data_IF_175056082974
#
_entry.id   IF_175056082974
#
_cell.length_a   1.000
_cell.length_b   1.000
_cell.length_c   1.000
_cell.angle_alpha   90.00
_cell.angle_beta   90.00
_cell.angle_gamma   90.00
#
_symmetry.space_group_name_H-M   'P 1'
#
loop_
_entity.id
_entity.type
_entity.pdbx_description
1 polymer ?
#
# COMPACT_ATOMS: atom_id res chain seq x y z
N UNK A 1 -0.16 -40.35 -61.44
CA UNK A 1 0.85 -39.72 -61.57
C UNK A 1 0.29 -38.41 -61.37
N UNK A 2 0.48 -37.42 -59.83
CA UNK A 2 1.66 -35.96 -59.50
C UNK A 2 1.26 -35.17 -60.34
N UNK A 3 -0.06 -34.11 -59.95
CA UNK A 3 0.09 -33.20 -59.03
C UNK A 3 -0.81 -32.58 -58.36
N UNK A 4 -1.91 -33.39 -58.26
CA UNK A 4 -2.98 -32.51 -57.10
C UNK A 4 -3.06 -33.13 -55.92
N UNK A 5 -2.09 -33.81 -55.29
CA UNK A 5 -1.88 -34.16 -53.64
C UNK A 5 -1.02 -33.41 -53.14
N UNK A 6 -0.41 -31.86 -53.59
CA UNK A 6 0.84 -31.00 -52.57
C UNK A 6 0.46 -29.63 -52.65
N UNK A 7 -1.08 -29.38 -52.67
CA UNK A 7 -1.64 -27.84 -52.54
C UNK A 7 -2.64 -27.64 -51.05
N UNK A 8 -2.81 -28.76 -50.57
CA UNK A 8 -3.53 -29.04 -49.29
C UNK A 8 -2.95 -29.21 -48.08
N UNK A 9 -1.82 -29.53 -47.93
CA UNK A 9 -1.25 -29.23 -47.10
C UNK A 9 -0.07 -28.07 -46.37
N UNK A 10 -0.16 -26.89 -47.41
CA UNK A 10 0.24 -25.52 -46.80
C UNK A 10 -0.69 -24.65 -47.01
N UNK A 11 -1.76 -25.00 -46.30
CA UNK A 11 -3.08 -24.30 -45.78
C UNK A 11 -3.25 -24.26 -44.42
N UNK A 12 -2.60 -24.64 -43.60
CA UNK A 12 -3.22 -25.22 -42.11
C UNK A 12 -1.58 -24.71 -41.69
N UNK A 13 -0.89 -23.99 -41.96
CA UNK A 13 -0.07 -23.09 -41.13
C UNK A 13 -0.48 -21.48 -40.89
N UNK A 14 -1.64 -21.33 -41.72
CA UNK A 14 -2.09 -19.67 -41.65
C UNK A 14 -3.19 -18.93 -41.11
N UNK A 15 -4.07 -20.14 -40.38
CA UNK A 15 -5.16 -19.85 -40.35
C UNK A 15 -6.22 -20.48 -38.88
N UNK A 16 -5.50 -21.00 -38.24
CA UNK A 16 -6.26 -21.48 -36.85
C UNK A 16 -5.19 -20.73 -35.85
N UNK A 17 -4.75 -19.92 -36.12
CA UNK A 17 -3.72 -18.87 -35.40
C UNK A 17 -4.95 -18.04 -34.72
N UNK A 18 -5.89 -18.39 -33.78
CA UNK A 18 -7.20 -17.22 -33.78
C UNK A 18 -8.39 -17.72 -32.79
N UNK A 19 -7.84 -18.44 -31.86
CA UNK A 19 -8.01 -19.18 -30.67
C UNK A 19 -7.54 -19.96 -29.80
N UNK A 20 -6.35 -18.51 -29.36
CA UNK A 20 -6.02 -18.25 -28.38
C UNK A 20 -6.47 -16.88 -27.98
N UNK A 21 -7.74 -17.18 -27.74
CA UNK A 21 -8.72 -15.96 -27.04
C UNK A 21 -8.34 -16.33 -25.00
N UNK A 22 -6.75 -15.93 -25.55
CA UNK A 22 -6.74 -15.62 -23.71
C UNK A 22 -7.63 -15.30 -22.51
N UNK A 23 -8.14 -16.19 -22.31
CA UNK A 23 -8.18 -16.09 -21.15
C UNK A 23 -7.29 -14.86 -20.55
N UNK A 24 -7.40 -13.41 -20.43
CA UNK A 24 -7.97 -12.72 -19.62
C UNK A 24 -8.85 -13.20 -18.73
N UNK A 25 -8.57 -13.57 -17.98
CA UNK A 25 -8.35 -13.44 -16.69
C UNK A 25 -8.24 -12.25 -15.74
N UNK A 26 -9.53 -11.89 -15.55
CA UNK A 26 -9.53 -10.82 -14.54
C UNK A 26 -8.46 -10.61 -13.90
N UNK A 27 -7.74 -10.10 -14.44
CA UNK A 27 -6.09 -9.64 -13.49
C UNK A 27 -7.08 -8.20 -12.82
N UNK A 28 -7.44 -8.92 -11.71
CA UNK A 28 -7.89 -8.11 -10.40
C UNK A 28 -6.59 -7.16 -10.14
N UNK A 29 -7.22 -5.96 -9.87
CA UNK A 29 -6.27 -4.98 -9.51
C UNK A 29 -5.14 -4.10 -10.26
N UNK A 30 -4.95 -3.59 -11.32
CA UNK A 30 -4.34 -2.81 -11.83
C UNK A 30 -3.48 -1.84 -10.61
N UNK A 31 -2.67 -3.16 -10.37
CA UNK A 31 -1.22 -2.31 -9.91
C UNK A 31 0.35 -1.98 -10.27
N UNK A 32 -0.49 -0.81 -11.41
CA UNK A 32 0.68 -0.58 -11.40
C UNK A 32 2.04 0.08 -10.91
N UNK A 33 3.01 -0.04 -11.26
CA UNK A 33 4.26 0.36 -10.15
C UNK A 33 4.01 2.07 -9.87
N UNK A 34 3.57 2.41 -11.05
CA UNK A 34 3.09 4.32 -10.99
C UNK A 34 2.58 5.11 -9.84
N UNK A 35 1.24 3.61 -9.28
CA UNK A 35 0.29 3.91 -8.65
C UNK A 35 0.82 3.29 -6.93
N UNK A 36 1.83 2.81 -6.73
CA UNK A 36 2.34 2.36 -5.31
C UNK A 36 3.08 3.11 -4.52
N UNK A 37 2.48 3.29 -3.50
CA UNK A 37 3.56 4.20 -2.27
C UNK A 37 3.79 3.10 -1.32
N UNK A 38 5.51 3.46 -0.85
CA UNK A 38 5.92 2.19 0.16
C UNK A 38 6.22 2.91 1.02
N UNK A 39 5.59 2.76 2.54
CA UNK A 39 5.59 3.64 3.43
C UNK A 39 6.78 2.41 4.47
N UNK A 40 7.90 2.62 4.88
CA UNK A 40 8.89 1.71 5.80
C UNK A 40 9.09 2.58 7.20
N UNK A 41 9.41 1.73 8.13
CA UNK A 41 9.87 2.31 9.49
C UNK A 41 10.75 1.22 10.09
N UNK A 42 11.21 1.40 11.44
CA UNK A 42 11.41 0.61 12.39
C UNK A 42 11.14 1.33 13.89
N UNK A 43 10.17 0.23 14.62
CA UNK A 43 10.03 0.10 16.00
C UNK A 43 11.23 -0.62 16.91
N UNK A 44 11.65 0.30 17.65
CA UNK A 44 12.80 -0.12 19.04
C UNK A 44 11.94 -0.52 20.12
N UNK A 45 12.72 -1.03 21.21
CA UNK A 45 12.02 -1.62 22.38
C UNK A 45 12.31 -0.17 23.02
N UNK A 46 13.30 0.42 23.52
CA UNK A 46 13.25 1.76 23.85
C UNK A 46 14.36 2.86 23.86
N UNK A 47 14.50 4.03 23.97
CA UNK A 47 15.87 4.50 23.52
C UNK A 47 17.46 4.21 23.93
N UNK A 48 17.17 3.62 24.74
CA UNK A 48 18.40 3.58 25.98
C UNK A 48 18.84 1.74 25.03
N UNK A 49 17.98 0.61 24.59
CA UNK A 49 18.35 -0.80 24.14
C UNK A 49 17.49 -0.44 22.59
N UNK A 50 18.08 -0.43 21.55
CA UNK A 50 17.82 0.14 20.21
C UNK A 50 17.63 -1.29 19.45
N UNK A 51 17.17 -2.51 20.06
CA UNK A 51 17.04 -3.75 20.35
C UNK A 51 15.28 -3.76 19.40
N UNK A 52 15.23 -4.23 18.23
CA UNK A 52 13.85 -4.54 17.62
C UNK A 52 12.76 -4.34 18.07
N UNK A 53 11.17 -3.75 17.80
CA UNK A 53 10.04 -4.62 18.67
C UNK A 53 9.36 -5.21 17.45
N UNK A 54 9.97 -6.68 17.87
CA UNK A 54 8.44 -7.10 16.72
C UNK A 54 7.11 -7.22 17.32
N UNK A 55 6.24 -7.40 16.21
CA UNK A 55 4.60 -8.01 16.43
C UNK A 55 4.16 -6.70 16.65
N UNK A 56 5.00 -5.49 16.80
CA UNK A 56 3.87 -4.34 16.82
C UNK A 56 2.94 -3.73 15.68
N UNK A 57 1.85 -4.03 15.49
CA UNK A 57 0.72 -3.68 14.53
C UNK A 57 1.15 -2.39 13.81
N UNK A 58 1.32 -1.67 12.58
CA UNK A 58 1.08 -0.28 12.28
C UNK A 58 -0.31 -0.50 11.51
N UNK A 59 -0.97 0.79 11.20
CA UNK A 59 -2.28 0.51 10.82
C UNK A 59 -1.74 2.75 10.26
N UNK A 60 -1.71 2.56 8.86
CA UNK A 60 -2.32 3.51 8.20
C UNK A 60 -3.46 4.03 7.18
N UNK A 61 -4.40 4.63 7.58
CA UNK A 61 -5.83 4.50 7.61
C UNK A 61 -5.99 6.20 6.75
N UNK A 62 -6.95 6.45 5.99
CA UNK A 62 -7.43 7.76 6.24
C UNK A 62 -7.84 8.70 7.31
N UNK A 63 -7.60 9.80 7.31
CA UNK A 63 -7.75 10.71 8.33
C UNK A 63 -9.22 10.95 8.26
N UNK A 64 -9.67 10.75 9.89
CA UNK A 64 -11.70 10.77 9.34
C UNK A 64 -12.07 12.33 9.04
N UNK A 65 -11.41 13.29 9.11
CA UNK A 65 -11.27 14.52 8.49
C UNK A 65 -11.11 14.88 7.34
N UNK A 66 -10.30 13.57 6.91
CA UNK A 66 -9.51 14.26 5.55
C UNK A 66 -10.95 14.58 4.10
N UNK A 67 -10.69 15.65 3.94
CA UNK A 67 -11.67 16.09 2.62
C UNK A 67 -11.03 15.50 1.11
N UNK A 68 -9.78 14.65 0.84
CA UNK A 68 -9.30 14.00 0.13
C UNK A 68 -10.05 12.93 -1.20
N UNK A 69 -10.34 13.38 -2.46
CA UNK A 69 -11.52 12.74 -2.71
C UNK A 69 -10.56 11.38 -3.63
N UNK A 70 -9.11 11.59 -3.62
CA UNK A 70 -8.63 10.01 -3.84
C UNK A 70 -9.13 9.09 -2.66
N UNK A 71 -9.04 7.64 -3.47
CA UNK A 71 -9.28 6.22 -2.73
C UNK A 71 -8.20 5.80 -2.16
N UNK A 72 -8.38 5.11 -0.86
CA UNK A 72 -7.20 5.21 -0.02
C UNK A 72 -7.56 4.00 0.37
N UNK A 73 -7.01 2.81 0.45
CA UNK A 73 -6.88 1.64 1.01
C UNK A 73 -6.48 1.98 2.73
N UNK A 74 -7.28 1.67 4.13
CA UNK A 74 -6.79 1.10 4.84
C UNK A 74 -5.49 -0.07 4.97
N UNK A 75 -4.30 0.07 5.38
CA UNK A 75 -3.59 -0.91 5.45
C UNK A 75 -2.66 -1.08 6.81
N UNK A 76 -2.91 -2.35 7.21
CA UNK A 76 -2.39 -3.33 8.68
C UNK A 76 -0.72 -3.72 7.79
N UNK A 77 0.11 -3.75 8.60
CA UNK A 77 1.09 -4.20 8.49
C UNK A 77 1.53 -4.84 10.15
N UNK A 78 2.75 -5.62 10.22
CA UNK A 78 3.49 -6.03 11.44
C UNK A 78 4.73 -5.74 11.55
N UNK A 79 5.25 -5.37 12.29
CA UNK A 79 7.31 -4.83 12.35
C UNK A 79 7.38 -6.96 12.47
N UNK A 80 8.27 -6.78 11.88
CA UNK A 80 9.55 -8.38 11.78
C UNK A 80 10.35 -8.87 13.23
N UNK A 81 10.87 -9.76 13.08
CA UNK A 81 11.69 -9.62 14.01
C UNK A 81 12.83 -9.02 14.77
N UNK A 82 13.14 -8.18 13.82
CA UNK A 82 14.02 -6.62 13.91
C UNK A 82 13.56 -5.17 13.84
N UNK A 83 12.15 -5.54 14.43
CA UNK A 83 11.20 -4.30 14.47
C UNK A 83 10.96 -3.61 13.08
N UNK A 84 11.24 -4.18 12.18
CA UNK A 84 11.61 -3.47 10.71
C UNK A 84 10.01 -3.83 9.85
N UNK A 85 9.76 -2.69 9.65
CA UNK A 85 7.93 -3.18 8.55
C UNK A 85 7.98 -2.44 7.31
N UNK A 86 7.34 -2.89 6.46
CA UNK A 86 7.36 -1.97 4.91
C UNK A 86 5.97 -2.43 4.79
N UNK A 87 4.88 -1.11 4.48
CA UNK A 87 3.63 -1.06 3.85
C UNK A 87 3.47 -0.73 2.16
N UNK A 88 2.81 -1.30 1.84
CA UNK A 88 2.79 -1.29 0.33
C UNK A 88 1.19 -0.97 -0.25
N UNK A 89 0.78 0.08 -0.64
CA UNK A 89 -0.74 0.19 -1.14
C UNK A 89 -0.69 1.20 -2.27
N UNK A 90 -1.39 1.07 -3.31
CA UNK A 90 -2.07 2.16 -4.19
C UNK A 90 -2.97 3.06 -3.80
N UNK A 91 -2.55 4.05 -4.27
CA UNK A 91 -3.31 5.23 -4.67
C UNK A 91 -4.04 5.70 -5.84
N UNK A 92 -5.77 6.11 -5.73
CA UNK A 92 -6.26 5.34 -6.94
C UNK A 92 -7.37 6.97 -7.13
N UNK A 93 -7.36 7.40 -8.02
CA UNK A 93 -8.61 8.34 -8.46
C UNK A 93 -9.86 7.97 -7.78
N UNK A 94 -10.59 8.80 -7.17
CA UNK A 94 -12.49 8.68 -6.45
C UNK A 94 -13.23 8.11 -7.89
N UNK A 95 -12.82 7.91 -9.34
CA UNK A 95 -13.49 7.80 -10.55
C UNK A 95 -13.23 5.97 -11.00
N UNK A 96 -12.13 5.50 -9.90
CA UNK A 96 -11.26 4.45 -10.15
C UNK A 96 -10.69 4.37 -11.18
N UNK A 97 -10.26 5.54 -12.00
CA UNK A 97 -8.84 5.55 -13.07
C UNK A 97 -7.80 5.32 -12.60
N UNK A 98 -7.38 4.20 -13.69
CA UNK A 98 -6.02 4.13 -13.18
C UNK A 98 -4.67 5.16 -13.24
N UNK A 99 -3.76 5.26 -12.32
CA UNK A 99 -3.02 6.05 -12.86
C UNK A 99 -1.94 5.90 -14.16
N UNK A 100 -2.24 6.34 -15.08
CA UNK A 100 -1.52 6.32 -16.42
C UNK A 100 -0.96 7.15 -16.70
N UNK A 101 -0.06 7.36 -15.96
CA UNK A 101 1.69 8.38 -15.97
C UNK A 101 1.36 9.88 -16.59
N UNK A 102 0.33 10.35 -16.52
CA UNK A 102 0.25 12.26 -16.87
C UNK A 102 0.20 12.94 -15.58
N UNK A 103 -0.32 12.20 -14.55
CA UNK A 103 -0.61 13.15 -13.43
C UNK A 103 -0.34 12.21 -12.29
N UNK A 104 0.56 12.27 -11.04
CA UNK A 104 0.49 11.42 -10.00
C UNK A 104 -0.55 11.88 -9.17
N UNK A 105 -1.12 10.75 -8.63
CA UNK A 105 -2.12 10.87 -7.28
C UNK A 105 -1.48 11.05 -6.23
N UNK A 106 -1.99 12.45 -5.94
CA UNK A 106 -1.60 12.77 -4.43
C UNK A 106 -2.40 12.89 -3.70
N UNK A 107 -2.10 12.77 -2.13
CA UNK A 107 -2.98 12.69 -0.50
C UNK A 107 -1.78 13.76 0.44
N UNK A 108 -2.80 14.87 0.22
CA UNK A 108 -2.04 15.74 1.32
C UNK A 108 -2.77 15.53 2.46
N UNK A 109 -1.96 15.36 3.37
CA UNK A 109 -2.47 15.46 4.93
C UNK A 109 -4.04 14.79 5.48
N UNK A 110 -3.52 13.87 4.14
CA UNK A 110 -4.92 13.00 4.80
C UNK A 110 -5.35 11.75 5.25
N UNK A 111 -3.82 11.71 5.74
CA UNK A 111 -3.56 10.03 6.31
C UNK A 111 -3.25 10.11 7.43
N UNK A 112 -3.27 8.98 8.19
CA UNK A 112 -2.98 8.84 10.18
C UNK A 112 -1.74 7.70 10.17
N UNK A 113 -1.33 7.79 10.66
CA UNK A 113 -0.52 6.51 11.56
C UNK A 113 -0.86 6.13 12.89
N UNK A 114 -1.59 4.92 12.78
CA UNK A 114 -1.55 4.64 14.29
C UNK A 114 -0.57 3.00 14.53
N UNK A 115 0.12 3.01 15.42
CA UNK A 115 0.75 1.78 15.92
C UNK A 115 0.20 0.67 16.99
N UNK A 116 0.23 0.06 17.24
CA UNK A 116 -0.47 -0.51 18.65
C UNK A 116 0.56 -2.34 18.80
N UNK A 117 1.31 -1.88 20.07
CA UNK A 117 2.11 -2.78 20.62
C UNK A 117 1.54 -4.49 20.67
N UNK A 118 2.19 -5.26 20.94
CA UNK A 118 1.63 -6.78 21.53
C UNK A 118 0.69 -6.50 22.82
N UNK A 119 0.94 -5.67 23.58
CA UNK A 119 0.54 -5.59 24.80
C UNK A 119 -0.93 -4.79 24.71
N UNK A 120 -1.55 -4.27 23.68
CA UNK A 120 -2.39 -3.26 22.89
C UNK A 120 -2.44 -1.93 23.69
N UNK A 121 -1.41 -1.36 23.74
CA UNK A 121 -1.22 0.06 23.32
C UNK A 121 -1.17 0.44 22.25
N UNK A 122 -1.56 1.73 22.74
CA UNK A 122 -1.65 2.83 21.22
C UNK A 122 -0.98 3.73 21.30
N UNK A 123 -0.03 4.11 20.32
CA UNK A 123 0.61 5.21 19.73
C UNK A 123 0.20 5.90 18.48
N UNK A 124 -0.53 7.40 18.86
CA UNK A 124 -0.62 7.99 17.60
C UNK A 124 0.17 8.80 16.80
N UNK A 125 0.65 8.29 15.95
CA UNK A 125 1.57 9.39 15.15
C UNK A 125 0.83 10.67 14.57
N UNK A 126 -0.41 10.66 15.17
CA UNK A 126 -1.10 11.95 14.70
C UNK A 126 -1.75 11.71 12.50
N UNK A 127 -2.44 12.50 12.48
CA UNK A 127 -3.21 12.72 11.22
C UNK A 127 -2.09 13.56 10.40
N UNK A 128 -2.36 14.20 9.04
CA UNK A 128 -2.01 14.97 8.29
C UNK A 128 -0.38 14.44 7.39
N UNK A 129 -0.50 12.82 7.32
CA UNK A 129 0.91 12.70 6.44
C UNK A 129 0.12 12.10 5.09
N UNK A 130 1.27 12.87 4.17
CA UNK A 130 0.61 13.36 2.46
C UNK A 130 1.82 12.53 1.80
N UNK A 131 1.18 11.37 0.98
CA UNK A 131 1.52 10.77 -0.04
C UNK A 131 1.60 11.02 -1.15
N UNK A 132 2.52 10.32 -2.59
CA UNK A 132 2.33 10.45 -3.70
C UNK A 132 2.83 8.82 -4.15
N UNK A 133 1.96 9.00 -4.99
CA UNK A 133 1.62 7.42 -6.19
C UNK A 133 3.64 7.45 -6.73
N UNK A 134 3.79 6.36 -6.33
CA UNK A 134 5.53 5.93 -7.36
C UNK A 134 6.36 6.00 -6.26
N UNK A 135 6.15 6.39 -4.67
CA UNK A 135 7.22 6.94 -3.87
C UNK A 135 7.75 6.17 -2.65
N UNK A 136 8.60 6.19 -2.19
CA UNK A 136 8.87 5.55 -1.01
C UNK A 136 9.43 6.59 -0.05
N UNK A 137 8.56 6.34 1.42
CA UNK A 137 8.76 7.22 2.15
C UNK A 137 9.35 5.90 3.54
N UNK A 138 10.07 6.82 4.50
CA UNK A 138 10.60 6.13 5.93
C UNK A 138 10.03 6.81 6.81
N UNK A 139 9.22 6.58 7.65
CA UNK A 139 9.13 6.90 9.27
C UNK A 139 10.53 6.89 10.10
N UNK A 140 10.61 8.09 10.79
CA UNK A 140 11.37 7.86 11.56
C UNK A 140 11.41 6.75 12.96
N UNK A 141 12.48 6.76 13.57
CA UNK A 141 12.77 5.68 15.15
C UNK A 141 11.19 6.24 15.77
N UNK A 142 10.13 4.70 15.97
CA UNK A 142 9.56 4.42 17.01
C UNK A 142 9.90 4.19 18.16
N UNK A 143 9.67 4.49 19.23
CA UNK A 143 10.21 3.61 20.71
C UNK A 143 8.89 2.92 21.49
N UNK A 144 8.57 1.90 21.80
CA UNK A 144 7.52 1.17 22.55
C UNK A 144 7.17 2.18 23.81
N UNK A 145 8.31 2.24 24.60
CA UNK A 145 8.14 3.73 25.68
C UNK A 145 7.00 4.90 25.18
N UNK A 146 6.89 5.30 24.22
CA UNK A 146 6.15 6.45 23.51
C UNK A 146 4.76 5.58 23.22
N UNK A 147 4.30 4.10 23.70
CA UNK A 147 3.22 3.78 23.46
C UNK A 147 2.76 3.92 25.35
N UNK A 148 1.38 4.88 25.36
CA UNK A 148 0.91 4.59 26.36
C UNK A 148 -0.65 5.17 25.83
N UNK A 149 -1.30 4.77 26.59
CA UNK A 149 -3.03 4.91 26.80
C UNK A 149 -3.31 4.67 28.39
N UNK A 150 -4.01 5.05 29.21
CA UNK A 150 -5.48 5.34 28.21
C UNK A 150 -6.05 6.70 28.01
N UNK A 151 -6.86 6.59 26.54
CA UNK A 151 -7.27 7.43 25.92
C UNK A 151 -8.43 7.84 26.88
N UNK A 152 -8.25 8.60 27.67
CA UNK A 152 -8.92 9.83 27.98
C UNK A 152 -9.44 10.52 26.98
N UNK A 153 -10.54 10.90 26.56
CA UNK A 153 -10.94 11.66 25.74
C UNK A 153 -12.06 12.73 25.99
N UNK A 154 -10.68 13.55 27.18
CA UNK A 154 -11.08 14.68 27.70
C UNK A 154 -10.14 16.11 27.52
N UNK A 155 -8.99 15.63 27.10
CA UNK A 155 -8.60 16.90 27.16
C UNK A 155 -8.64 17.46 25.69
N UNK A 156 -9.46 18.30 25.53
CA UNK A 156 -9.24 19.13 25.04
C UNK A 156 -8.07 20.59 25.47
N UNK A 157 -6.91 20.94 24.73
CA UNK A 157 -6.29 22.06 25.08
C UNK A 157 -7.45 23.10 25.23
N UNK A 158 -7.29 23.45 26.57
CA UNK A 158 -7.61 25.16 27.15
C UNK A 158 -6.83 26.13 26.12
N UNK A 159 -7.81 27.23 25.61
CA UNK A 159 -7.29 27.92 24.23
C UNK A 159 -5.67 28.70 24.80
#
# INVERSE_FOLDING_TARGET
MTVKKLRKTLLICAAGALCLAGSACDSEHNVNAGNLVTVSGQVFLSRLNRAGAPDVTVVIEKAEDSSTPSIIPDIIVRTDANGRYEARFTLSYPDGGGVFDITPVFVEQSMRILMVSPENRIYDLGAGFTFQAGKKYNIWDVFLEDFAAPSDSSQAPAL
#
